data_IF_275927373091
#
_entry.id   IF_275927373091
#
_cell.length_a   1.000
_cell.length_b   1.000
_cell.length_c   1.000
_cell.angle_alpha   90.00
_cell.angle_beta   90.00
_cell.angle_gamma   90.00
#
_symmetry.space_group_name_H-M   'P 1'
#
loop_
_entity.id
_entity.type
_entity.pdbx_description
1 polymer ?
#
# COMPACT_ATOMS: atom_id res chain seq x y z
N UNK A 1 -26.14 -17.38 8.69
CA UNK A 1 -25.78 -16.88 7.56
C UNK A 1 -25.33 -15.28 8.43
N UNK A 2 -26.35 -14.57 9.12
CA UNK A 2 -26.56 -13.62 9.49
C UNK A 2 -25.66 -13.18 10.35
N UNK A 3 -25.03 -14.04 11.35
CA UNK A 3 -24.03 -13.76 12.42
C UNK A 3 -22.30 -13.77 11.73
N UNK A 4 -22.47 -14.62 10.57
CA UNK A 4 -21.04 -14.28 9.70
C UNK A 4 -21.05 -12.78 9.12
N UNK A 5 -21.93 -12.63 8.46
CA UNK A 5 -22.43 -11.15 7.60
C UNK A 5 -21.84 -10.26 9.10
N UNK A 6 -22.35 -10.25 10.04
CA UNK A 6 -22.68 -9.09 11.42
C UNK A 6 -21.02 -9.22 11.94
N UNK A 7 -20.09 -9.96 11.71
CA UNK A 7 -19.08 -9.77 12.34
C UNK A 7 -17.99 -9.22 11.15
N UNK A 8 -18.12 -9.32 9.75
CA UNK A 8 -17.39 -8.70 8.86
C UNK A 8 -18.12 -6.99 8.69
N UNK A 9 -19.39 -6.24 9.03
CA UNK A 9 -19.67 -5.23 8.97
C UNK A 9 -19.06 -4.32 9.80
N UNK A 10 -19.37 -5.09 11.47
CA UNK A 10 -19.15 -4.56 12.73
C UNK A 10 -17.42 -4.28 12.93
N UNK A 11 -16.05 -5.34 12.01
CA UNK A 11 -15.28 -5.06 11.61
C UNK A 11 -14.56 -4.11 10.97
N UNK A 12 -15.59 -4.07 10.20
CA UNK A 12 -15.49 -2.80 8.86
C UNK A 12 -15.54 -1.42 9.89
N UNK A 13 -16.92 -1.27 9.97
CA UNK A 13 -17.40 -0.15 11.14
C UNK A 13 -16.76 0.55 12.14
N UNK A 14 -15.86 -0.65 12.50
CA UNK A 14 -14.58 -0.83 13.91
C UNK A 14 -13.46 0.27 12.79
N UNK A 15 -13.05 -0.29 12.30
CA UNK A 15 -11.66 0.03 11.32
C UNK A 15 -11.90 1.43 10.76
N UNK A 16 -13.22 1.82 10.51
CA UNK A 16 -13.68 3.23 9.80
C UNK A 16 -13.65 4.13 10.74
N UNK A 17 -14.44 3.76 12.21
CA UNK A 17 -14.47 4.63 12.71
C UNK A 17 -13.19 5.24 13.84
N UNK A 18 -12.46 3.92 13.69
CA UNK A 18 -11.16 4.28 14.58
C UNK A 18 -10.14 5.35 13.41
N UNK A 19 -10.05 4.96 12.34
CA UNK A 19 -9.48 5.95 11.81
C UNK A 19 -10.06 7.19 11.56
N UNK A 20 -11.20 7.35 11.49
CA UNK A 20 -12.04 8.75 11.25
C UNK A 20 -11.55 9.69 13.15
N UNK A 21 -11.55 9.13 13.66
CA UNK A 21 -11.23 9.40 15.15
C UNK A 21 -10.22 9.33 15.58
N UNK A 22 -9.30 8.67 15.42
CA UNK A 22 -7.64 8.76 15.95
C UNK A 22 -6.76 9.05 14.62
N UNK A 23 -6.93 9.69 13.50
CA UNK A 23 -6.19 9.87 12.64
C UNK A 23 -4.62 10.39 12.87
N UNK A 24 -3.39 9.49 12.68
CA UNK A 24 -2.33 9.63 12.25
C UNK A 24 -1.74 10.48 11.46
N UNK A 25 -2.09 12.20 11.76
CA UNK A 25 -1.64 13.32 11.20
C UNK A 25 -0.29 13.32 10.74
N UNK A 26 0.26 12.56 9.98
CA UNK A 26 1.58 12.60 9.76
C UNK A 26 2.08 13.58 8.57
N UNK A 27 3.21 13.46 8.40
CA UNK A 27 4.38 14.46 7.40
C UNK A 27 4.05 14.43 5.77
N UNK A 28 3.52 13.39 5.48
CA UNK A 28 2.80 13.01 4.24
C UNK A 28 1.55 13.45 3.88
N UNK A 29 0.75 14.18 4.60
CA UNK A 29 -0.18 14.50 4.44
C UNK A 29 -0.23 16.19 4.58
N UNK A 30 0.97 16.67 5.03
CA UNK A 30 1.94 18.09 4.27
C UNK A 30 1.88 18.15 2.34
N UNK A 31 2.69 17.22 2.07
CA UNK A 31 3.08 17.15 0.91
C UNK A 31 1.87 16.49 -0.30
N UNK A 32 0.66 15.63 0.14
CA UNK A 32 -0.16 15.34 -0.26
C UNK A 32 -1.28 16.28 -0.37
N UNK A 33 -1.36 17.60 0.28
CA UNK A 33 -2.05 18.65 0.44
C UNK A 33 -1.32 19.74 -0.24
N UNK A 34 0.17 19.81 -0.20
CA UNK A 34 0.82 20.65 -1.72
C UNK A 34 0.47 19.98 -2.65
N UNK A 35 0.47 18.71 -3.11
CA UNK A 35 0.34 18.77 -4.41
C UNK A 35 -1.42 18.37 -4.52
N UNK A 36 -1.99 18.17 -4.22
CA UNK A 36 -3.66 18.27 -4.44
C UNK A 36 -3.86 20.41 -4.60
N UNK A 37 -3.34 21.15 -3.89
CA UNK A 37 -3.39 22.47 -3.99
C UNK A 37 -2.97 22.95 -5.52
N UNK A 38 -1.41 22.21 -5.93
CA UNK A 38 -0.67 22.70 -6.83
C UNK A 38 -1.36 22.18 -7.90
N UNK A 39 -1.93 21.09 -7.68
CA UNK A 39 -3.13 20.65 -9.29
C UNK A 39 -4.47 21.65 -9.66
N UNK A 40 -4.88 22.42 -8.50
CA UNK A 40 -5.44 23.30 -9.07
C UNK A 40 -5.01 25.22 -9.20
N UNK A 41 -3.49 24.73 -9.62
CA UNK A 41 -2.90 25.91 -9.95
C UNK A 41 -1.94 26.79 -8.80
N UNK A 42 -1.98 25.99 -7.27
CA UNK A 42 -1.40 27.44 -6.57
C UNK A 42 0.07 27.06 -6.70
N UNK A 43 0.76 28.10 -6.53
CA UNK A 43 2.95 28.02 -6.61
C UNK A 43 2.91 28.80 -5.65
N UNK A 44 4.16 28.73 -5.37
CA UNK A 44 5.15 29.85 -4.74
C UNK A 44 4.90 29.91 -3.53
N UNK A 45 4.52 31.35 -2.86
CA UNK A 45 4.29 31.78 -1.47
C UNK A 45 2.54 31.17 -1.04
N UNK A 46 1.77 31.22 -2.23
CA UNK A 46 0.27 31.16 -2.42
C UNK A 46 0.38 29.25 -2.07
N UNK A 47 0.77 28.75 -2.70
CA UNK A 47 0.88 26.96 -2.37
C UNK A 47 0.91 26.74 -0.65
N UNK A 48 2.07 27.66 -0.45
CA UNK A 48 2.95 27.33 1.03
C UNK A 48 1.76 28.00 1.96
N UNK A 49 1.05 29.44 1.71
CA UNK A 49 -0.26 29.83 2.57
C UNK A 49 -1.07 28.62 2.91
N UNK A 50 -2.03 28.32 1.61
CA UNK A 50 -2.75 27.69 1.74
C UNK A 50 -2.79 26.14 1.95
N UNK A 51 -1.45 25.66 1.40
CA UNK A 51 -1.43 24.08 2.42
C UNK A 51 -1.51 24.07 3.62
N UNK A 52 -0.31 25.29 4.46
CA UNK A 52 -0.45 25.12 5.95
C UNK A 52 -1.33 25.42 6.91
N UNK A 53 -2.19 26.73 5.89
CA UNK A 53 -3.31 26.96 6.67
C UNK A 53 -4.72 26.06 6.67
N UNK A 54 -4.81 25.01 5.93
CA UNK A 54 -6.01 23.79 5.85
C UNK A 54 -5.52 23.16 6.83
N UNK A 55 -4.02 22.55 7.00
CA UNK A 55 -3.27 21.95 8.17
C UNK A 55 -3.35 22.79 9.19
N UNK A 56 -3.34 23.87 9.74
CA UNK A 56 -3.34 24.68 10.91
C UNK A 56 -4.91 24.67 11.27
N UNK A 57 -5.71 24.54 10.49
CA UNK A 57 -7.27 24.71 10.72
C UNK A 57 -7.98 23.14 11.17
N UNK A 58 -7.14 21.62 10.70
CA UNK A 58 -7.00 20.74 11.59
C UNK A 58 -6.43 20.09 12.47
N UNK A 59 -5.03 20.43 12.30
CA UNK A 59 -4.83 20.10 13.64
C UNK A 59 -4.19 21.11 14.76
N UNK A 60 -4.11 20.22 16.09
CA UNK A 60 -3.87 21.07 17.00
C UNK A 60 -2.46 22.18 17.18
N UNK A 61 -2.37 22.74 17.88
CA UNK A 61 -0.95 23.74 17.94
C UNK A 61 0.47 23.02 18.12
N UNK A 62 0.07 21.93 18.95
CA UNK A 62 1.51 21.05 19.36
C UNK A 62 1.57 19.96 18.33
N UNK A 63 1.05 19.87 17.14
CA UNK A 63 1.13 18.88 16.21
C UNK A 63 1.21 19.78 15.08
N UNK A 64 0.71 20.55 14.99
CA UNK A 64 1.26 21.55 13.73
C UNK A 64 3.19 22.05 13.75
N UNK A 65 3.28 21.88 15.50
CA UNK A 65 4.89 22.51 15.44
C UNK A 65 5.80 21.27 15.22
N UNK A 66 4.76 20.22 15.36
CA UNK A 66 5.68 18.44 15.05
C UNK A 66 5.47 18.60 13.66
N UNK A 67 5.00 18.84 12.82
CA UNK A 67 5.06 19.15 11.33
C UNK A 67 5.56 20.02 10.69
N UNK A 68 5.75 20.91 11.65
CA UNK A 68 6.88 22.29 10.46
C UNK A 68 8.19 22.44 11.36
N UNK A 69 8.44 21.84 12.09
CA UNK A 69 9.69 22.31 13.28
C UNK A 69 10.77 21.06 12.81
N UNK A 70 12.04 21.01 12.63
CA UNK A 70 13.19 20.32 12.59
C UNK A 70 13.80 20.55 11.32
N UNK A 71 15.07 20.48 11.39
CA UNK A 71 16.15 20.85 10.01
C UNK A 71 15.30 21.18 8.59
N UNK A 72 14.63 19.65 8.10
CA UNK A 72 14.16 19.42 6.95
C UNK A 72 12.99 20.14 7.00
N UNK A 73 11.83 19.83 8.01
CA UNK A 73 10.37 20.14 8.05
C UNK A 73 10.38 21.91 7.89
N UNK A 74 10.93 22.35 8.70
CA UNK A 74 11.40 24.21 9.05
C UNK A 74 11.51 24.40 7.73
N UNK A 75 12.67 24.17 7.06
CA UNK A 75 13.23 24.52 5.69
C UNK A 75 11.96 24.47 4.81
N UNK A 76 11.04 23.22 4.43
CA UNK A 76 10.11 22.84 3.71
C UNK A 76 8.87 24.17 4.49
N UNK A 77 8.79 24.10 5.09
CA UNK A 77 7.37 25.30 5.56
C UNK A 77 7.86 26.69 5.44
N UNK A 78 9.45 26.82 5.87
CA UNK A 78 9.69 28.69 5.71
C UNK A 78 9.79 28.80 4.04
N UNK A 79 10.09 27.83 3.23
CA UNK A 79 10.74 28.19 1.98
C UNK A 79 9.48 27.47 0.69
N UNK A 80 8.84 28.13 0.27
CA UNK A 80 8.04 28.04 -0.68
C UNK A 80 8.82 26.90 -2.16
N UNK A 81 9.70 27.38 -2.54
CA UNK A 81 10.94 26.41 -3.55
C UNK A 81 10.80 24.90 -2.93
N UNK A 82 11.40 24.84 -2.02
CA UNK A 82 11.59 23.90 -1.11
C UNK A 82 10.29 22.87 -1.12
N UNK A 83 9.26 23.15 -0.52
CA UNK A 83 7.62 22.56 -0.90
C UNK A 83 7.60 22.16 -2.14
N UNK A 84 7.58 23.22 -3.06
CA UNK A 84 7.49 22.42 -4.62
C UNK A 84 8.66 21.56 -5.15
N UNK A 85 9.44 21.47 -4.51
CA UNK A 85 10.60 20.21 -4.85
C UNK A 85 10.21 19.00 -4.37
N UNK A 86 8.75 19.25 -3.30
CA UNK A 86 8.51 17.75 -2.94
C UNK A 86 7.25 17.25 -3.53
N UNK A 87 7.01 18.21 -4.39
CA UNK A 87 5.54 18.03 -5.37
C UNK A 87 5.29 16.58 -5.76
N UNK A 88 6.86 16.54 -7.50
CA UNK A 88 7.03 15.55 -7.91
C UNK A 88 7.00 14.15 -7.13
N UNK A 89 7.43 13.90 -5.91
CA UNK A 89 7.27 12.71 -5.17
C UNK A 89 5.93 12.52 -4.58
N UNK A 90 5.01 13.14 -4.52
CA UNK A 90 3.56 12.43 -4.18
C UNK A 90 2.56 12.91 -5.54
N UNK A 91 2.31 13.78 -6.53
CA UNK A 91 1.70 14.01 -7.64
C UNK A 91 1.41 12.81 -8.37
N UNK A 92 2.24 12.36 -8.84
CA UNK A 92 2.15 10.69 -9.06
C UNK A 92 1.34 9.58 -8.78
N UNK A 93 0.49 10.18 -7.60
CA UNK A 93 -0.51 8.98 -6.96
C UNK A 93 -1.65 10.18 -7.47
N UNK A 94 -2.36 9.47 -8.54
CA UNK A 94 -3.02 10.74 -9.29
C UNK A 94 -4.59 10.20 -9.15
N UNK A 95 -4.62 9.02 -8.81
CA UNK A 95 -6.07 8.66 -8.28
C UNK A 95 -6.46 8.83 -6.68
N UNK A 96 -5.35 9.17 -6.11
CA UNK A 96 -5.10 9.29 -4.40
C UNK A 96 -5.62 11.32 -5.03
N UNK A 97 -4.95 12.17 -5.08
CA UNK A 97 -5.05 12.92 -5.25
C UNK A 97 -6.51 13.99 -5.76
N UNK A 98 -6.79 13.27 -7.22
CA UNK A 98 -8.45 13.40 -7.75
C UNK A 98 -9.52 13.05 -6.68
N UNK A 99 -9.33 12.01 -5.91
CA UNK A 99 -10.24 12.04 -4.86
C UNK A 99 -10.38 12.57 -4.02
N UNK A 100 -9.23 13.47 -3.18
CA UNK A 100 -8.89 14.51 -2.63
C UNK A 100 -9.79 15.99 -3.53
N UNK A 101 -9.65 16.20 -4.52
CA UNK A 101 -10.15 17.03 -5.40
C UNK A 101 -11.44 17.05 -5.24
N UNK A 102 -12.09 15.43 -5.62
CA UNK A 102 -13.32 15.77 -5.54
C UNK A 102 -14.35 15.49 -4.33
N UNK A 103 -13.62 15.18 -3.02
CA UNK A 103 -14.13 15.61 -2.09
C UNK A 103 -14.19 16.65 -1.64
N UNK A 104 -13.29 17.74 -2.14
CA UNK A 104 -13.04 19.11 -1.76
C UNK A 104 -14.24 19.67 -2.52
N UNK A 105 -15.07 19.15 -3.70
CA UNK A 105 -16.22 19.89 -4.40
C UNK A 105 -17.04 19.73 -2.95
N UNK A 106 -17.53 18.91 -2.63
CA UNK A 106 -18.22 18.07 -1.27
C UNK A 106 -18.23 18.90 0.11
N UNK A 107 -17.56 19.74 0.22
CA UNK A 107 -16.75 20.50 1.34
C UNK A 107 -16.25 20.26 1.76
N UNK A 108 -15.43 19.01 1.71
CA UNK A 108 -14.79 18.56 3.01
C UNK A 108 -12.99 19.22 2.42
N UNK A 109 -12.07 19.99 3.47
CA UNK A 109 -10.52 20.37 3.16
C UNK A 109 -9.95 19.12 2.85
N UNK A 110 -8.96 19.21 2.12
CA UNK A 110 -7.55 18.73 1.84
C UNK A 110 -6.98 17.75 2.82
N UNK A 111 -6.70 18.47 3.61
CA UNK A 111 -6.19 18.28 5.06
C UNK A 111 -6.97 17.24 5.42
N UNK A 112 -8.25 17.06 6.25
CA UNK A 112 -9.67 16.34 6.16
C UNK A 112 -9.58 15.28 5.41
N UNK A 113 -9.41 15.21 3.71
CA UNK A 113 -9.88 14.19 2.83
C UNK A 113 -8.49 13.63 3.17
N UNK A 114 -7.27 13.30 3.47
CA UNK A 114 -6.57 12.70 3.56
C UNK A 114 -6.75 11.07 4.50
N UNK A 115 -6.58 11.34 5.46
CA UNK A 115 -7.32 10.64 6.36
C UNK A 115 -8.74 10.16 6.48
N UNK A 116 -9.69 10.51 6.24
CA UNK A 116 -10.89 10.14 5.37
C UNK A 116 -10.91 9.11 4.34
N UNK A 117 -10.37 9.55 3.37
CA UNK A 117 -9.83 8.39 1.95
C UNK A 117 -9.42 6.92 2.89
N UNK A 118 -8.15 7.02 3.83
CA UNK A 118 -7.59 5.84 4.09
C UNK A 118 -8.69 5.59 5.08
N UNK A 119 -9.06 5.93 5.69
CA UNK A 119 -10.43 5.10 6.85
C UNK A 119 -11.14 4.64 6.18
N UNK A 120 -11.71 4.98 4.91
CA UNK A 120 -12.87 4.47 4.20
C UNK A 120 -12.41 2.98 3.30
N UNK A 121 -11.07 3.46 2.79
CA UNK A 121 -10.57 2.74 2.06
C UNK A 121 -9.79 1.21 2.80
N UNK A 122 -9.27 1.93 4.32
CA UNK A 122 -9.22 0.81 5.10
C UNK A 122 -10.29 -0.46 5.39
N UNK A 123 -11.16 0.04 5.88
CA UNK A 123 -12.56 -0.33 5.88
C UNK A 123 -13.32 -1.19 4.99
N UNK A 124 -13.15 -0.72 3.53
CA UNK A 124 -13.72 -1.38 2.47
C UNK A 124 -12.53 -2.88 2.29
N UNK A 125 -11.54 -1.84 2.70
CA UNK A 125 -10.32 -3.33 2.23
C UNK A 125 -10.62 -4.46 3.51
N UNK A 126 -11.48 -4.49 4.72
CA UNK A 126 -11.40 -5.52 5.31
C UNK A 126 -12.95 -6.13 4.96
N UNK A 127 -13.72 -5.32 4.06
CA UNK A 127 -14.70 -6.03 3.85
C UNK A 127 -14.47 -7.05 2.33
N UNK A 128 -13.56 -6.83 1.57
CA UNK A 128 -13.08 -7.53 0.66
C UNK A 128 -11.92 -8.76 0.96
N UNK A 129 -11.24 -8.07 2.25
CA UNK A 129 -10.75 -9.23 3.16
C UNK A 129 -11.60 -10.44 3.16
N UNK A 130 -13.04 -10.09 4.22
CA UNK A 130 -13.99 -10.78 4.54
C UNK A 130 -14.30 -11.71 3.95
N UNK A 131 -15.01 -11.15 2.47
CA UNK A 131 -15.22 -12.03 1.20
C UNK A 131 -14.18 -13.03 0.49
N UNK A 132 -12.79 -12.85 0.87
CA UNK A 132 -11.71 -13.70 0.71
C UNK A 132 -11.78 -14.89 1.70
N UNK A 133 -12.05 -14.72 3.08
CA UNK A 133 -11.75 -15.80 4.20
C UNK A 133 -13.23 -16.57 3.65
N UNK A 134 -14.43 -16.04 3.30
CA UNK A 134 -15.72 -16.87 3.53
C UNK A 134 -15.23 -17.59 1.59
N UNK A 135 -14.47 -17.75 1.30
CA UNK A 135 -13.84 -18.75 0.06
C UNK A 135 -12.67 -19.54 0.62
N UNK A 136 -12.13 -19.67 1.80
CA UNK A 136 -11.59 -20.62 2.33
C UNK A 136 -12.25 -21.41 3.86
N UNK A 137 -11.25 -22.33 4.04
CA UNK A 137 -11.93 -23.16 5.75
C UNK A 137 -11.83 -22.19 6.88
N UNK A 138 -11.63 -21.08 6.76
CA UNK A 138 -11.09 -20.19 8.13
C UNK A 138 -12.57 -19.93 8.37
N UNK A 139 -12.70 -19.88 9.78
CA UNK A 139 -13.85 -19.50 10.49
C UNK A 139 -13.76 -17.49 10.11
N UNK A 140 -14.80 -17.17 9.94
CA UNK A 140 -15.46 -15.44 10.08
C UNK A 140 -14.52 -14.90 11.45
N UNK A 141 -15.07 -15.88 12.64
CA UNK A 141 -14.43 -15.64 13.96
C UNK A 141 -13.26 -14.55 13.83
N UNK A 142 -12.36 -15.20 13.36
CA UNK A 142 -10.60 -14.73 12.85
C UNK A 142 -10.62 -14.08 12.02
N UNK A 143 -11.73 -13.03 11.20
CA UNK A 143 -11.35 -11.50 10.94
C UNK A 143 -11.08 -10.57 11.84
N UNK A 144 -11.34 -10.40 12.79
CA UNK A 144 -10.47 -9.31 13.59
C UNK A 144 -9.48 -9.60 13.88
N UNK A 145 -9.11 -10.96 14.46
CA UNK A 145 -7.72 -10.91 14.18
C UNK A 145 -6.98 -11.24 13.48
N UNK A 146 -7.16 -11.29 12.35
CA UNK A 146 -6.37 -11.09 11.08
C UNK A 146 -6.12 -9.66 11.14
N UNK A 147 -7.22 -8.64 10.92
CA UNK A 147 -7.43 -7.24 11.07
C UNK A 147 -6.18 -6.54 11.85
N UNK A 148 -6.40 -7.08 12.68
CA UNK A 148 -5.30 -6.48 14.38
C UNK A 148 -3.97 -6.30 14.21
N UNK A 149 -3.65 -8.28 13.51
CA UNK A 149 -1.98 -8.59 13.30
C UNK A 149 -1.80 -7.85 12.30
N UNK A 150 -2.75 -7.75 10.98
CA UNK A 150 -2.09 -7.32 9.74
C UNK A 150 -1.87 -5.97 9.70
N UNK A 151 -2.10 -4.95 10.61
CA UNK A 151 -1.82 -3.57 10.98
C UNK A 151 -2.95 -2.45 10.30
N UNK A 152 -4.44 -3.45 9.83
CA UNK A 152 -5.22 -2.37 9.18
C UNK A 152 -5.99 -1.09 10.16
N UNK A 153 -5.18 -1.00 11.51
CA UNK A 153 -5.49 -0.07 12.51
C UNK A 153 -4.44 1.13 12.08
N UNK A 154 -3.45 0.98 11.44
CA UNK A 154 -2.50 1.96 10.92
C UNK A 154 -3.19 2.32 9.91
N UNK A 155 -3.35 1.15 8.83
CA UNK A 155 -3.55 1.43 7.57
C UNK A 155 -4.24 2.31 7.22
N UNK A 156 -5.65 2.37 7.83
CA UNK A 156 -7.06 3.62 8.02
C UNK A 156 -6.53 4.62 8.87
N UNK A 157 -5.50 4.86 9.54
CA UNK A 157 -4.92 6.48 10.22
C UNK A 157 -3.85 7.37 9.77
N UNK A 158 -3.27 6.85 8.36
CA UNK A 158 -2.10 7.18 7.99
C UNK A 158 -2.68 8.10 6.79
N UNK A 159 -2.45 9.14 6.05
CA UNK A 159 -2.22 10.14 5.31
C UNK A 159 -2.05 9.98 4.06
N UNK A 160 -2.02 8.45 3.36
CA UNK A 160 -1.51 8.03 2.28
C UNK A 160 -2.35 7.30 1.50
N UNK A 161 -1.80 7.13 0.13
CA UNK A 161 -2.83 6.19 -0.93
C UNK A 161 -2.55 4.65 -0.66
N UNK A 162 -1.86 4.38 0.62
CA UNK A 162 -1.84 2.77 0.80
C UNK A 162 -3.30 1.90 0.88
N UNK A 163 -4.15 2.59 1.79
CA UNK A 163 -4.96 1.74 2.07
C UNK A 163 -6.13 1.60 0.63
N UNK A 164 -6.00 2.97 -0.22
CA UNK A 164 -6.40 2.88 -1.56
C UNK A 164 -5.70 1.32 -2.45
N UNK A 165 -4.15 1.26 -2.23
CA UNK A 165 -3.41 0.60 -2.82
C UNK A 165 -3.63 -1.20 -2.28
N UNK A 166 -3.92 -0.82 -0.98
CA UNK A 166 -4.83 -2.51 -0.25
C UNK A 166 -5.76 -2.76 -0.31
N UNK A 167 -7.02 -2.32 -0.75
CA UNK A 167 -8.17 -2.82 -1.48
C UNK A 167 -8.16 -2.86 -2.84
N UNK A 168 -7.17 -2.61 -3.78
CA UNK A 168 -7.50 -3.05 -5.05
C UNK A 168 -6.42 -3.53 -5.46
N UNK A 169 -5.62 -4.32 -4.44
CA UNK A 169 -4.69 -5.23 -4.49
C UNK A 169 -5.46 -6.43 -4.23
N UNK A 170 -6.39 -6.39 -2.89
CA UNK A 170 -7.09 -7.23 -2.52
C UNK A 170 -8.62 -7.92 -3.28
N UNK A 171 -9.09 -6.99 -4.26
CA UNK A 171 -10.02 -6.87 -4.97
C UNK A 171 -9.51 -8.01 -6.36
N UNK A 172 -8.29 -7.66 -6.73
CA UNK A 172 -7.42 -8.30 -7.78
C UNK A 172 -7.11 -9.41 -7.57
N UNK A 173 -6.48 -9.98 -6.18
CA UNK A 173 -6.78 -11.17 -5.70
C UNK A 173 -8.54 -11.89 -5.51
N UNK A 174 -9.07 -11.06 -4.88
CA UNK A 174 -10.65 -11.47 -4.70
C UNK A 174 -10.96 -11.93 -6.56
N UNK A 175 -10.80 -11.24 -7.55
CA UNK A 175 -11.35 -11.34 -8.65
C UNK A 175 -10.43 -12.56 -9.22
N UNK A 176 -9.34 -12.55 -9.03
CA UNK A 176 -8.34 -13.83 -9.55
C UNK A 176 -9.02 -15.04 -9.13
N UNK A 177 -9.24 -15.53 -7.84
CA UNK A 177 -10.38 -16.15 -6.98
C UNK A 177 -11.35 -16.68 -7.73
N UNK A 178 -12.19 -15.72 -8.31
CA UNK A 178 -13.29 -15.61 -8.48
C UNK A 178 -13.55 -16.17 -10.05
N UNK A 179 -12.33 -16.26 -10.41
CA UNK A 179 -11.84 -16.22 -11.71
C UNK A 179 -12.80 -15.36 -12.65
N UNK A 180 -12.81 -14.02 -12.49
CA UNK A 180 -13.92 -12.84 -12.96
C UNK A 180 -12.98 -11.88 -13.42
N UNK A 181 -13.26 -11.41 -14.79
CA UNK A 181 -12.90 -10.17 -15.75
C UNK A 181 -12.01 -8.92 -15.34
N UNK A 182 -12.50 -9.11 -13.59
CA UNK A 182 -12.68 -7.51 -12.98
C UNK A 182 -11.03 -7.52 -12.87
N UNK A 183 -9.95 -8.98 -12.60
CA UNK A 183 -8.54 -8.65 -12.46
C UNK A 183 -8.07 -7.36 -13.13
N UNK A 184 -8.47 -7.51 -14.65
CA UNK A 184 -7.36 -6.93 -15.54
C UNK A 184 -7.98 -5.43 -15.54
N UNK A 185 -9.27 -4.65 -15.29
CA UNK A 185 -9.39 -3.47 -15.27
C UNK A 185 -8.68 -2.88 -13.72
N UNK A 186 -8.34 -3.75 -12.60
CA UNK A 186 -7.60 -3.66 -11.37
C UNK A 186 -6.26 -3.62 -11.46
N UNK A 187 -5.90 -4.29 -12.35
CA UNK A 187 -4.22 -4.69 -13.01
C UNK A 187 -3.74 -3.30 -13.58
N UNK A 188 -5.01 -2.20 -14.31
CA UNK A 188 -3.93 -1.16 -15.13
C UNK A 188 -4.61 -0.21 -14.36
N UNK A 189 -5.39 0.01 -13.22
CA UNK A 189 -5.65 1.44 -12.07
C UNK A 189 -4.84 1.29 -10.61
N UNK A 190 -4.34 -0.01 -11.02
CA UNK A 190 -2.98 -0.45 -9.25
C UNK A 190 -2.22 0.83 -9.89
N UNK A 191 -1.02 0.83 -11.02
CA UNK A 191 0.37 1.94 -11.04
C UNK A 191 -0.67 3.33 -10.88
N UNK A 192 -2.18 3.76 -11.09
CA UNK A 192 -2.67 5.26 -10.99
C UNK A 192 -2.55 5.58 -9.47
N UNK A 193 -2.62 4.62 -8.88
CA UNK A 193 -2.79 4.62 -7.09
C UNK A 193 -1.58 4.72 -6.47
N UNK A 194 -1.06 3.48 -7.12
CA UNK A 194 0.77 3.46 -6.20
C UNK A 194 1.31 3.16 -7.57
N UNK A 195 2.46 3.98 -7.94
CA UNK A 195 3.75 3.56 -9.23
C UNK A 195 3.96 2.24 -9.45
N UNK A 196 4.45 1.52 -7.99
CA UNK A 196 4.79 0.61 -7.62
C UNK A 196 4.44 -0.69 -7.21
N UNK A 197 2.98 -0.77 -7.58
CA UNK A 197 2.26 -1.60 -7.73
C UNK A 197 1.79 -1.69 -9.30
N UNK A 198 2.82 -1.37 -10.33
CA UNK A 198 2.79 -1.74 -11.53
C UNK A 198 3.78 -3.51 -11.80
N UNK A 199 3.83 -3.60 -10.31
CA UNK A 199 4.53 -4.93 -10.00
C UNK A 199 3.90 -6.24 -9.99
N UNK A 200 2.38 -5.65 -8.74
CA UNK A 200 1.40 -6.64 -8.54
C UNK A 200 0.75 -6.58 -9.70
N UNK A 201 0.59 -5.67 -10.54
CA UNK A 201 -0.35 -5.71 -11.98
C UNK A 201 0.74 -6.92 -12.44
N UNK A 202 1.72 -6.56 -12.67
CA UNK A 202 2.59 -7.71 -13.68
C UNK A 202 2.43 -9.17 -13.39
N UNK A 203 2.34 -9.36 -11.54
CA UNK A 203 2.14 -10.51 -11.18
C UNK A 203 0.64 -11.06 -11.63
N UNK A 204 -0.26 -10.53 -11.63
CA UNK A 204 -1.28 -10.75 -11.96
C UNK A 204 -1.85 -11.25 -13.06
N UNK A 205 -1.31 -9.84 -14.03
CA UNK A 205 -1.32 -10.67 -15.28
C UNK A 205 -0.24 -11.82 -15.84
N UNK A 206 0.56 -12.17 -15.31
CA UNK A 206 1.47 -13.14 -15.91
C UNK A 206 0.57 -14.17 -15.00
N UNK A 207 -0.41 -14.45 -13.80
CA UNK A 207 -0.79 -15.75 -13.31
C UNK A 207 -2.21 -15.52 -14.59
N UNK A 208 -2.50 -14.54 -14.72
CA UNK A 208 -3.90 -14.47 -15.93
C UNK A 208 -3.52 -15.53 -16.88
N UNK A 209 -2.42 -14.97 -17.41
CA UNK A 209 -1.66 -15.61 -18.82
C UNK A 209 -1.70 -16.71 -18.89
N UNK A 210 -1.55 -17.66 -17.56
CA UNK A 210 -1.21 -19.08 -17.27
C UNK A 210 -2.12 -19.85 -17.73
N UNK A 211 -3.49 -19.24 -16.79
CA UNK A 211 -4.56 -19.34 -17.11
C UNK A 211 -5.39 -19.64 -17.87
N UNK A 212 -5.13 -19.23 -19.12
CA UNK A 212 -5.12 -19.53 -20.62
C UNK A 212 -5.80 -18.07 -20.99
N UNK A 213 -5.69 -16.62 -20.77
CA UNK A 213 -6.27 -15.44 -21.09
C UNK A 213 -5.36 -14.23 -21.50
N UNK A 214 -4.69 -15.06 -22.36
CA UNK A 214 -2.95 -15.10 -22.52
C UNK A 214 -3.72 -12.96 -23.39
N UNK A 215 -4.18 -12.92 -24.44
CA UNK A 215 -4.52 -11.85 -25.16
C UNK A 215 -4.54 -10.55 -24.14
N UNK A 216 -5.55 -10.98 -23.34
CA UNK A 216 -6.37 -10.04 -22.58
C UNK A 216 -5.23 -9.40 -21.43
N UNK A 217 -4.38 -10.87 -20.91
CA UNK A 217 -3.14 -10.52 -20.10
C UNK A 217 -1.90 -9.63 -20.46
N UNK A 218 -1.93 -9.81 -21.91
CA UNK A 218 -0.99 -9.04 -22.25
C UNK A 218 -1.38 -7.21 -22.68
N UNK A 219 -2.71 -7.37 -23.29
CA UNK A 219 -3.04 -6.46 -23.00
C UNK A 219 -3.11 -5.15 -21.90
N UNK A 220 -3.69 -5.63 -20.99
CA UNK A 220 -3.86 -5.00 -19.64
C UNK A 220 -2.45 -4.82 -18.92
N UNK A 221 -1.66 -5.53 -19.14
CA UNK A 221 -0.08 -5.37 -18.46
C UNK A 221 0.33 -4.23 -19.23
N UNK A 222 0.21 -4.15 -20.96
CA UNK A 222 0.65 -2.78 -21.82
C UNK A 222 0.00 -1.20 -21.00
N UNK A 223 -1.18 -1.52 -20.41
CA UNK A 223 -2.01 -0.73 -20.27
C UNK A 223 -1.01 -0.14 -18.96
N UNK A 224 -1.01 -1.38 -17.91
CA UNK A 224 -0.71 -0.97 -16.60
C UNK A 224 0.79 -0.17 -16.90
N UNK A 225 1.38 -0.75 -17.29
CA UNK A 225 2.91 -0.24 -17.92
C UNK A 225 2.74 0.98 -18.44
N UNK A 226 1.86 1.28 -19.91
CA UNK A 226 1.94 2.89 -20.19
C UNK A 226 1.54 3.44 -19.00
N UNK A 227 0.39 3.30 -18.33
CA UNK A 227 0.02 4.25 -17.37
C UNK A 227 1.21 4.87 -16.08
N UNK A 228 1.50 3.37 -15.77
CA UNK A 228 3.08 3.85 -15.00
C UNK A 228 3.93 5.28 -15.88
N UNK A 229 4.61 4.83 -16.78
CA UNK A 229 5.47 5.45 -18.10
C UNK A 229 4.17 7.23 -17.86
N UNK A 230 3.46 7.16 -18.20
CA UNK A 230 2.41 8.19 -18.43
C UNK A 230 2.26 9.00 -17.22
N UNK A 231 1.87 8.37 -16.18
CA UNK A 231 1.75 9.05 -15.17
C UNK A 231 3.15 9.94 -14.42
N UNK A 232 4.33 9.40 -14.50
CA UNK A 232 5.34 9.65 -14.14
C UNK A 232 5.94 10.76 -14.90
N UNK A 233 5.95 10.89 -16.52
CA UNK A 233 6.21 11.95 -17.23
C UNK A 233 5.51 12.61 -17.20
N UNK A 234 3.78 12.78 -16.93
CA UNK A 234 2.72 13.96 -16.85
C UNK A 234 2.77 14.79 -15.45
N UNK A 235 3.36 14.18 -14.57
CA UNK A 235 3.74 14.65 -13.38
C UNK A 235 5.21 15.37 -12.77
N UNK A 236 6.18 14.93 -13.61
CA UNK A 236 7.64 15.53 -13.44
C UNK A 236 8.13 14.52 -12.28
N UNK A 237 7.51 12.92 -12.47
CA UNK A 237 7.80 12.25 -11.16
C UNK A 237 9.72 11.86 -11.67
N UNK A 238 10.03 12.19 -9.62
CA UNK A 238 11.59 11.92 -9.57
C UNK A 238 12.21 10.53 -10.67
N UNK A 239 13.03 10.35 -10.74
CA UNK A 239 13.90 8.89 -10.91
C UNK A 239 13.59 7.79 -9.92
N UNK A 240 14.24 6.36 -10.16
CA UNK A 240 14.33 5.72 -9.10
C UNK A 240 15.04 5.86 -8.21
N UNK A 241 16.59 6.56 -8.72
CA UNK A 241 17.71 7.09 -8.24
C UNK A 241 17.54 7.71 -7.23
N UNK A 242 16.84 8.92 -7.63
CA UNK A 242 16.58 10.00 -6.86
C UNK A 242 15.11 9.80 -5.57
N UNK A 243 14.69 8.55 -5.99
CA UNK A 243 13.75 8.81 -4.99
C UNK A 243 14.57 7.84 -3.76
N UNK A 244 15.21 6.79 -4.00
CA UNK A 244 16.11 6.13 -3.60
C UNK A 244 17.10 6.82 -2.40
N UNK A 245 17.92 8.14 -3.03
CA UNK A 245 18.63 8.47 -2.01
C UNK A 245 18.37 9.79 -1.42
N UNK A 246 17.14 9.70 -1.77
CA UNK A 246 16.16 10.98 -0.70
C UNK A 246 15.37 9.56 0.31
N UNK A 247 15.26 9.07 0.35
CA UNK A 247 14.33 8.07 1.38
C UNK A 247 15.76 7.43 2.08
N UNK A 248 16.60 7.07 1.72
CA UNK A 248 17.54 6.05 2.40
C UNK A 248 19.10 6.52 2.17
N UNK A 249 19.60 7.71 1.71
CA UNK A 249 20.82 7.91 1.85
C UNK A 249 20.98 9.01 2.35
N UNK A 250 20.44 10.20 1.75
CA UNK A 250 20.40 11.56 1.54
C UNK A 250 20.00 12.56 2.94
N UNK A 251 19.09 11.29 3.43
CA UNK A 251 18.23 12.20 4.68
C UNK A 251 18.48 12.87 5.37
N UNK A 252 18.71 13.59 6.04
CA UNK A 252 17.32 15.05 5.17
C UNK A 252 17.68 16.37 4.38
N UNK A 253 17.19 16.07 2.91
CA UNK A 253 17.28 16.88 2.00
C UNK A 253 16.15 17.74 1.92
N UNK A 254 16.01 18.30 2.30
CA UNK A 254 14.91 19.79 1.84
C UNK A 254 14.89 20.39 0.20
N UNK A 255 15.83 20.07 -0.55
CA UNK A 255 16.01 20.32 -1.95
C UNK A 255 16.05 19.19 -2.92
N UNK A 256 15.35 18.42 -3.33
CA UNK A 256 15.22 16.99 -3.93
C UNK A 256 15.87 16.96 -5.32
N UNK A 257 15.28 18.44 -6.08
CA UNK A 257 15.67 18.45 -7.40
C UNK A 257 17.02 18.55 -7.48
N UNK A 258 18.17 19.38 -6.42
CA UNK A 258 19.25 19.68 -6.11
C UNK A 258 20.32 18.70 -5.90
N UNK A 259 19.76 17.52 -5.52
CA UNK A 259 20.51 16.81 -4.34
C UNK A 259 21.39 16.20 -5.39
N UNK A 260 22.53 16.00 -5.02
CA UNK A 260 23.73 14.74 -5.67
C UNK A 260 23.31 13.05 -5.07
N UNK A 261 23.28 12.53 -5.92
CA UNK A 261 23.30 11.04 -6.04
C UNK A 261 24.82 10.84 -5.32
N UNK A 262 24.49 9.75 -3.80
CA UNK A 262 25.83 9.17 -4.04
C UNK A 262 26.71 8.26 -5.09
N UNK A 263 27.76 8.80 -5.73
CA UNK A 263 28.88 7.82 -5.97
C UNK A 263 29.16 6.46 -5.63
N UNK A 264 29.02 5.79 -4.26
CA UNK A 264 29.64 5.04 -3.44
C UNK A 264 28.41 3.76 -3.40
N UNK A 265 28.97 2.86 -4.14
CA UNK A 265 28.13 1.63 -3.96
C UNK A 265 27.86 1.19 -2.49
N UNK A 266 28.70 1.26 -1.72
CA UNK A 266 28.53 1.20 -0.27
C UNK A 266 27.55 1.83 0.32
N UNK A 267 27.18 3.17 -0.07
CA UNK A 267 25.71 3.74 0.40
C UNK A 267 24.03 2.92 -0.02
N UNK A 268 24.49 2.28 -1.23
CA UNK A 268 22.84 1.48 -1.43
C UNK A 268 23.47 0.15 -0.71
N UNK A 269 24.07 -0.80 -0.29
CA UNK A 269 23.91 -1.21 0.22
C UNK A 269 23.73 -1.44 1.54
N UNK A 270 23.95 -0.65 2.26
CA UNK A 270 24.15 -0.20 3.86
C UNK A 270 22.23 -0.26 4.10
N UNK A 271 21.11 0.50 3.49
CA UNK A 271 19.95 0.11 3.66
C UNK A 271 19.45 -1.32 3.68
N UNK A 272 19.72 -2.26 2.78
CA UNK A 272 19.66 -3.41 2.61
C UNK A 272 19.91 -4.58 4.25
N UNK A 273 21.24 -3.66 4.24
CA UNK A 273 21.69 -4.03 5.69
C UNK A 273 20.78 -4.05 6.67
N UNK A 274 20.67 -2.41 6.92
CA UNK A 274 19.48 -2.03 8.29
C UNK A 274 18.11 -2.89 7.89
N UNK A 275 17.77 -3.14 6.84
CA UNK A 275 15.89 -3.37 6.98
C UNK A 275 16.59 -5.47 7.24
N UNK A 276 17.82 -5.72 6.69
CA UNK A 276 17.62 -6.68 7.28
C UNK A 276 17.89 -7.33 8.98
N UNK A 277 18.65 -6.09 9.49
CA UNK A 277 18.61 -6.22 11.09
C UNK A 277 17.12 -6.04 11.75
N UNK A 278 15.75 -5.08 11.01
CA UNK A 278 15.03 -4.88 11.62
C UNK A 278 13.98 -5.57 11.01
N UNK A 279 14.05 -6.22 9.84
CA UNK A 279 13.15 -7.14 9.28
C UNK A 279 12.97 -8.75 10.90
N UNK A 280 14.21 -8.75 10.40
CA UNK A 280 14.25 -10.44 11.70
C UNK A 280 13.24 -9.82 13.11
N UNK A 281 13.22 -8.07 13.23
CA UNK A 281 12.67 -8.39 14.99
C UNK A 281 10.87 -7.57 14.46
N UNK A 282 10.84 -7.48 13.09
CA UNK A 282 9.36 -7.21 12.61
C UNK A 282 8.17 -8.20 12.89
N UNK A 283 7.22 -7.39 13.62
CA UNK A 283 6.43 -8.37 13.83
C UNK A 283 5.37 -9.05 12.63
N UNK A 284 5.70 -8.90 11.89
CA UNK A 284 4.91 -9.37 10.80
C UNK A 284 6.03 -10.38 9.97
N UNK A 285 7.24 -10.79 10.42
CA UNK A 285 7.97 -11.58 9.72
C UNK A 285 7.72 -12.99 10.06
N UNK A 286 7.59 -13.21 11.58
CA UNK A 286 6.66 -14.51 11.87
C UNK A 286 5.49 -14.89 10.96
N UNK A 287 4.71 -14.37 10.55
CA UNK A 287 3.82 -14.53 9.12
C UNK A 287 4.57 -15.52 8.26
N UNK A 288 5.61 -14.81 7.63
CA UNK A 288 6.07 -14.99 6.72
C UNK A 288 6.87 -16.52 7.06
N UNK A 289 7.88 -16.30 7.78
CA UNK A 289 8.53 -17.29 8.61
C UNK A 289 7.91 -18.89 8.71
N UNK A 290 7.04 -18.72 9.56
CA UNK A 290 5.35 -20.12 9.29
C UNK A 290 4.77 -20.35 8.22
N UNK A 291 4.95 -19.24 7.10
CA UNK A 291 4.16 -19.88 5.84
C UNK A 291 5.09 -20.38 5.23
N UNK A 292 6.56 -20.31 5.33
CA UNK A 292 7.62 -20.93 4.35
C UNK A 292 7.47 -21.93 5.26
N UNK A 293 7.52 -22.45 6.72
CA UNK A 293 7.28 -23.47 7.27
C UNK A 293 6.86 -24.43 6.98
N UNK A 294 5.09 -23.97 6.92
CA UNK A 294 4.08 -25.04 6.42
C UNK A 294 3.95 -24.99 5.12
N UNK A 295 4.42 -24.20 3.65
CA UNK A 295 5.06 -24.84 2.37
C UNK A 295 5.76 -25.70 2.79
N UNK A 296 6.85 -26.02 2.99
CA UNK A 296 8.07 -26.83 3.35
C UNK A 296 7.34 -28.44 3.57
N UNK A 297 6.74 -28.17 5.57
CA UNK A 297 6.37 -29.64 5.80
C UNK A 297 5.46 -30.15 4.86
N UNK A 298 4.30 -28.98 4.41
CA UNK A 298 2.95 -29.84 3.46
C UNK A 298 3.74 -30.47 1.89
N UNK A 299 4.97 -30.20 1.50
CA UNK A 299 5.53 -30.95 0.11
C UNK A 299 5.18 -29.62 -1.06
N UNK A 300 5.43 -28.26 -0.52
CA UNK A 300 5.02 -27.45 -1.74
C UNK A 300 4.60 -27.60 -2.89
N UNK A 301 5.32 -28.56 -3.81
CA UNK A 301 5.14 -28.71 -5.14
C UNK A 301 3.69 -29.45 -5.62
N UNK A 302 2.78 -30.44 -4.61
CA UNK A 302 1.48 -30.74 -4.43
C UNK A 302 0.73 -29.51 -4.08
N UNK A 303 0.74 -28.63 -3.76
CA UNK A 303 -0.24 -27.24 -3.89
C UNK A 303 -0.12 -25.91 -5.31
N UNK A 304 0.86 -26.77 -5.76
CA UNK A 304 0.98 -25.77 -7.07
C UNK A 304 -0.11 -25.64 -8.36
N UNK A 305 -0.99 -26.60 -8.05
CA UNK A 305 -2.49 -26.59 -8.88
C UNK A 305 -3.60 -25.58 -8.06
N UNK A 306 -3.44 -25.36 -7.13
CA UNK A 306 -4.46 -24.79 -6.86
C UNK A 306 -4.57 -22.88 -6.62
N UNK A 307 -5.87 -22.25 -7.12
CA UNK A 307 -6.05 -20.94 -7.10
C UNK A 307 -5.55 -19.94 -6.09
N UNK A 308 -5.89 -21.04 -4.86
CA UNK A 308 -6.09 -20.48 -3.74
C UNK A 308 -4.51 -20.78 -3.14
N UNK A 309 -3.69 -21.14 -3.66
CA UNK A 309 -2.08 -21.11 -3.30
C UNK A 309 -1.50 -20.04 -3.69
N UNK A 310 -1.76 -19.76 -5.05
CA UNK A 310 -1.21 -18.01 -5.57
C UNK A 310 -1.82 -16.95 -5.11
N UNK A 311 -2.94 -16.79 -5.15
CA UNK A 311 -3.88 -15.75 -4.45
C UNK A 311 -3.56 -15.17 -3.10
N UNK A 312 -3.48 -16.89 -2.12
CA UNK A 312 -3.33 -16.07 -1.00
C UNK A 312 -1.61 -16.57 0.00
N UNK A 313 -1.04 -16.88 -1.13
CA UNK A 313 0.75 -17.25 -0.52
C UNK A 313 1.36 -16.46 -1.89
N UNK A 314 1.45 -17.34 -2.82
CA UNK A 314 2.94 -16.91 -3.86
C UNK A 314 2.40 -15.87 -4.77
N UNK A 315 1.49 -15.03 -4.66
CA UNK A 315 1.49 -13.71 -5.39
C UNK A 315 2.06 -12.61 -4.61
N UNK A 316 0.99 -12.79 -3.09
CA UNK A 316 1.83 -11.90 -2.20
C UNK A 316 3.13 -11.71 -1.25
N UNK A 317 4.02 -13.34 -1.53
CA UNK A 317 4.79 -13.73 -0.97
C UNK A 317 6.02 -13.12 -1.99
N UNK A 318 5.68 -13.22 -3.41
CA UNK A 318 6.66 -12.39 -4.50
C UNK A 318 6.72 -11.49 -4.45
N UNK A 319 5.40 -10.33 -4.49
CA UNK A 319 5.24 -9.46 -4.19
C UNK A 319 5.91 -8.37 -3.50
N UNK A 320 6.09 -9.06 -1.86
CA UNK A 320 6.45 -8.15 -1.00
C UNK A 320 8.17 -8.55 -1.10
N UNK A 321 8.77 -9.59 -1.59
CA UNK A 321 10.17 -9.61 -1.82
C UNK A 321 10.90 -8.40 -2.58
N UNK A 322 9.98 -8.90 -3.86
CA UNK A 322 10.28 -8.07 -5.03
C UNK A 322 10.34 -6.86 -4.74
N UNK A 323 8.88 -6.37 -3.87
CA UNK A 323 8.88 -4.92 -3.16
C UNK A 323 9.89 -4.23 -1.78
N UNK A 324 10.63 -4.94 -1.39
CA UNK A 324 11.57 -4.94 -0.44
C UNK A 324 13.20 -4.88 -1.19
N UNK A 325 13.24 -5.42 -2.11
CA UNK A 325 14.33 -5.26 -3.14
C UNK A 325 14.23 -3.96 -3.50
N UNK A 326 13.69 -3.70 -4.19
CA UNK A 326 13.52 -2.25 -5.27
C UNK A 326 13.26 -1.10 -3.88
N UNK A 327 13.00 -1.12 -2.90
CA UNK A 327 12.24 0.11 -1.52
C UNK A 327 12.86 -1.18 -0.43
N UNK A 328 13.65 -0.79 0.44
CA UNK A 328 14.59 -1.56 1.30
C UNK A 328 13.16 -0.60 2.64
N UNK A 329 12.75 -0.53 2.79
CA UNK A 329 11.72 -0.62 3.62
C UNK A 329 10.83 -1.06 4.60
N UNK A 330 10.58 -1.19 6.01
CA UNK A 330 9.97 -2.30 7.11
C UNK A 330 8.91 -1.27 7.35
N UNK A 331 8.12 -0.40 6.95
CA UNK A 331 7.28 0.48 7.36
C UNK A 331 6.01 -1.05 6.99
N UNK A 332 5.18 -0.89 8.22
CA UNK A 332 3.85 -2.07 8.24
C UNK A 332 2.91 -1.68 7.16
N UNK A 333 2.74 -0.44 6.73
CA UNK A 333 2.24 0.02 5.82
C UNK A 333 2.24 -0.99 4.46
N UNK A 334 3.89 -1.19 4.05
CA UNK A 334 3.65 -2.28 3.03
C UNK A 334 3.50 -3.64 3.58
N UNK A 335 3.31 -4.20 4.34
CA UNK A 335 2.67 -5.43 4.26
C UNK A 335 1.58 -5.33 4.72
N UNK A 336 0.67 -5.16 5.03
CA UNK A 336 -0.51 -5.11 5.36
C UNK A 336 -1.52 -6.13 4.40
N UNK A 337 -1.17 -5.77 3.10
CA UNK A 337 -1.85 -6.42 1.85
C UNK A 337 -1.37 -7.84 2.16
N UNK A 338 -0.05 -8.31 1.86
CA UNK A 338 0.50 -9.06 1.92
C UNK A 338 0.36 -10.32 3.02
N UNK A 339 0.50 -9.57 4.13
CA UNK A 339 0.70 -10.50 5.38
C UNK A 339 -0.95 -10.64 5.89
N UNK A 340 -1.72 -10.12 5.31
CA UNK A 340 -3.17 -10.93 5.36
C UNK A 340 -3.38 -11.82 4.82
N UNK A 341 -3.19 -11.65 3.43
CA UNK A 341 -3.47 -12.68 2.77
C UNK A 341 -2.58 -14.23 3.19
N UNK A 342 -1.23 -13.81 3.03
CA UNK A 342 -0.66 -14.86 4.03
C UNK A 342 -1.28 -15.64 4.91
N UNK A 343 -1.30 -14.42 6.43
CA UNK A 343 -2.04 -15.52 7.43
C UNK A 343 -3.16 -16.38 7.26
N UNK A 344 -4.14 -15.78 5.85
CA UNK A 344 -5.46 -16.22 5.80
C UNK A 344 -5.13 -18.07 4.95
N UNK A 345 -3.62 -17.93 4.30
CA UNK A 345 -3.48 -19.17 4.17
C UNK A 345 -2.81 -19.85 5.14
N UNK A 346 -2.05 -19.35 5.82
CA UNK A 346 -1.81 -20.06 7.17
C UNK A 346 -2.49 -20.91 7.76
N UNK A 347 -3.99 -20.04 7.93
CA UNK A 347 -5.19 -20.30 8.94
C UNK A 347 -5.68 -21.72 8.12
N UNK A 348 -6.20 -21.07 6.74
CA UNK A 348 -6.86 -22.31 5.95
C UNK A 348 -6.14 -23.61 5.63
N UNK A 349 -4.47 -23.26 5.62
CA UNK A 349 -3.77 -24.91 5.18
C UNK A 349 -3.90 -25.35 7.11
N UNK A 350 -4.10 -24.78 8.30
CA UNK A 350 -4.17 -25.40 9.46
C UNK A 350 -5.29 -25.96 10.01
N UNK A 351 -6.53 -25.39 8.81
CA UNK A 351 -7.81 -26.09 9.18
C UNK A 351 -8.42 -27.48 8.29
N UNK A 352 -7.18 -27.46 7.09
CA UNK A 352 -7.70 -28.28 6.33
C UNK A 352 -7.24 -29.48 7.24
N UNK A 353 -7.82 -30.96 6.97
CA UNK A 353 -6.94 -32.45 7.97
C UNK A 353 -6.19 -32.72 6.82
N UNK A 354 -4.93 -33.06 7.43
CA UNK A 354 -4.01 -33.31 6.64
C UNK A 354 -4.09 -35.01 5.92
N UNK A 355 -3.99 -35.11 5.05
CA UNK A 355 -4.69 -36.45 3.86
C UNK A 355 -3.68 -37.35 4.87
N UNK A 356 -4.19 -38.45 4.52
CA UNK A 356 -3.05 -39.66 5.47
C UNK A 356 -2.26 -39.85 4.60
N UNK A 357 -1.25 -40.00 4.98
CA UNK A 357 -0.11 -40.48 4.13
C UNK A 357 -0.94 -41.57 3.81
N UNK A 358 -0.62 -41.63 2.19
CA UNK A 358 -0.95 -42.70 1.33
C UNK A 358 0.39 -43.74 1.62
N UNK A 359 -0.10 -44.59 2.80
CA UNK A 359 0.97 -45.92 2.68
C UNK A 359 0.87 -46.49 1.71
N UNK A 360 2.27 -46.23 1.05
CA UNK A 360 3.32 -46.87 0.27
C UNK A 360 3.13 -48.56 0.25
N UNK A 361 1.73 -49.38 -0.33
CA UNK A 361 1.90 -50.77 -0.14
C UNK A 361 2.69 -51.24 -1.21
#
# INVERSE_FOLDING_TARGET
MVFRYGILIFTAIAILMYGILKPHRNWDMVAYVAAAYHKDGYRGADLTRETYEDIRKMVSSRRFTLLTAGEYSETVFKDSSSLEQQIPFYSIRVAYIELMRLLKKTGLSYARSTFVISACFAALSVLVLGLIILKTSVPMGMLPIVVAVTGYTDLARLSTPDAMACLFSLMGIYSLMAKRRMVFLIAAILPLIRSDFVLLSGLLMGYAYLQGTRLLSLLFLILAVSSYILVTKLNEGYGYLTLFNFAFISSPVPYPADMVMSARLGDYVAPYWLLFNTLIFHSHAVIYIVALYLFWLKGGWQMKEQTKFYGLFALPLIFTVVHLILFPSDHFRFFTFSASLILVWILDSLAQPVAPAAMET
#
